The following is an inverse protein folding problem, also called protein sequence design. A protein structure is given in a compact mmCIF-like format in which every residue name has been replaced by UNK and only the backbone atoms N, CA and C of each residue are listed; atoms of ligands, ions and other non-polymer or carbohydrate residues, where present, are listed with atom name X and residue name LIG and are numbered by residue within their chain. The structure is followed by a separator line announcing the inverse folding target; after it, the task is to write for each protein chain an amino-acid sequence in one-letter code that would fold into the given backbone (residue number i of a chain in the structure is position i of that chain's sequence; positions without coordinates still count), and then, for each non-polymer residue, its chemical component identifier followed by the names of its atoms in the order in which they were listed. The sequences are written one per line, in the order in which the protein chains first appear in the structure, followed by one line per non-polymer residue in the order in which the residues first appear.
data_IF_826952132740
#
_entry.id   IF_826952132740
#
_cell.length_a   1.000
_cell.length_b   1.000
_cell.length_c   1.000
_cell.angle_alpha   90.00
_cell.angle_beta   90.00
_cell.angle_gamma   90.00
#
_symmetry.space_group_name_H-M   'P 1'
#
loop_
_entity.id
_entity.type
_entity.pdbx_description
1 polymer ?
#
# COMPACT_ATOMS: atom_id res chain seq x y z
N UNK A 1 -22.24 24.15 10.68
CA UNK A 1 -21.64 22.72 11.59
C UNK A 1 -20.75 23.65 12.47
N UNK A 2 -20.26 23.06 13.57
CA UNK A 2 -19.26 23.49 14.55
C UNK A 2 -17.88 22.63 14.57
N UNK A 3 -16.34 22.96 14.53
CA UNK A 3 -15.50 22.00 14.89
C UNK A 3 -15.26 21.86 16.21
N UNK A 4 -14.32 20.82 16.86
CA UNK A 4 -13.62 20.77 18.17
C UNK A 4 -12.88 22.11 18.30
N UNK A 5 -12.81 22.09 19.25
CA UNK A 5 -11.72 23.18 19.82
C UNK A 5 -10.24 23.16 19.87
N UNK A 6 -10.19 21.30 19.53
CA UNK A 6 -8.36 20.74 19.39
C UNK A 6 -7.84 21.05 18.05
N UNK A 7 -6.83 21.95 18.37
CA UNK A 7 -6.00 22.60 17.17
C UNK A 7 -5.51 21.28 16.53
N UNK A 8 -4.93 20.41 17.20
CA UNK A 8 -4.25 19.49 16.73
C UNK A 8 -5.44 18.54 15.89
N UNK A 9 -6.48 18.60 16.31
CA UNK A 9 -7.58 17.73 15.33
C UNK A 9 -7.95 18.09 14.55
N UNK A 10 -8.03 20.10 14.25
CA UNK A 10 -8.35 20.76 13.34
C UNK A 10 -7.19 20.71 12.03
N UNK A 11 -5.94 20.69 12.78
CA UNK A 11 -4.88 20.56 11.28
C UNK A 11 -4.76 19.56 10.80
N UNK A 12 -5.35 18.22 11.57
CA UNK A 12 -4.77 16.91 11.15
C UNK A 12 -5.99 17.15 9.99
N UNK A 13 -7.75 17.09 10.73
CA UNK A 13 -8.32 17.05 9.49
C UNK A 13 -8.22 17.85 8.17
N UNK A 14 -7.80 19.22 8.32
CA UNK A 14 -7.73 20.00 7.33
C UNK A 14 -6.44 19.18 6.30
N UNK A 15 -5.10 18.95 6.95
CA UNK A 15 -4.14 18.17 6.01
C UNK A 15 -5.21 16.49 5.46
N UNK A 16 -5.83 16.23 5.83
CA UNK A 16 -6.28 14.75 5.29
C UNK A 16 -7.34 15.42 3.60
N UNK A 17 -8.24 16.04 4.16
CA UNK A 17 -8.86 16.81 3.31
C UNK A 17 -7.71 17.65 1.75
N UNK A 18 -6.88 17.82 2.43
CA UNK A 18 -5.57 18.55 1.70
C UNK A 18 -4.77 17.37 0.80
N UNK A 19 -4.43 15.91 1.69
CA UNK A 19 -3.85 15.32 0.79
C UNK A 19 -4.72 14.23 0.32
N UNK A 20 -6.33 14.44 -0.09
CA UNK A 20 -7.23 13.53 -0.69
C UNK A 20 -7.29 12.63 -0.19
N UNK A 21 -8.01 12.44 1.02
CA UNK A 21 -8.81 11.68 1.85
C UNK A 21 -10.05 12.04 1.80
N UNK A 22 -11.21 11.36 1.52
CA UNK A 22 -12.25 11.03 0.74
C UNK A 22 -13.15 10.08 1.97
N UNK A 23 -12.72 9.03 2.39
CA UNK A 23 -13.20 8.22 2.99
C UNK A 23 -12.53 7.99 5.11
N UNK A 24 -13.65 8.18 5.63
CA UNK A 24 -12.96 7.65 6.92
C UNK A 24 -14.21 6.44 7.91
N UNK A 25 -13.68 5.56 8.30
CA UNK A 25 -14.13 4.22 8.87
C UNK A 25 -13.56 5.11 10.42
N UNK A 26 -15.06 5.31 10.91
CA UNK A 26 -14.96 5.42 12.65
C UNK A 26 -15.65 4.77 13.47
N UNK A 27 -14.76 4.50 14.41
CA UNK A 27 -15.26 3.61 15.76
C UNK A 27 -15.61 4.38 17.22
N UNK A 28 -16.88 3.75 17.37
CA UNK A 28 -17.75 4.85 18.63
C UNK A 28 -16.71 4.55 19.76
N UNK A 29 -16.38 5.90 20.65
CA UNK A 29 -15.24 6.02 21.56
C UNK A 29 -15.64 7.89 22.17
N UNK A 30 -15.34 7.78 23.82
CA UNK A 30 -15.65 9.05 24.24
C UNK A 30 -14.02 9.58 23.77
N UNK A 31 -12.51 9.20 23.91
CA UNK A 31 -11.57 9.71 23.95
C UNK A 31 -11.52 10.18 21.58
N UNK A 32 -12.08 9.21 21.10
CA UNK A 32 -11.64 10.21 19.58
C UNK A 32 -13.26 10.71 19.48
N UNK A 33 -13.66 11.21 20.33
CA UNK A 33 -14.86 12.27 20.01
C UNK A 33 -14.58 13.49 19.27
N UNK A 34 -13.74 14.24 19.26
CA UNK A 34 -13.07 15.68 18.72
C UNK A 34 -13.06 14.87 17.55
N UNK A 35 -12.29 13.81 17.13
CA UNK A 35 -11.54 13.74 15.57
C UNK A 35 -13.12 12.87 14.82
N UNK A 36 -13.60 12.24 15.46
CA UNK A 36 -14.43 11.59 14.86
C UNK A 36 -15.94 12.72 14.44
N UNK A 37 -15.71 14.02 15.40
CA UNK A 37 -17.23 14.57 15.22
C UNK A 37 -16.33 15.25 13.91
N UNK A 38 -14.94 15.88 13.97
CA UNK A 38 -14.40 16.99 12.76
C UNK A 38 -14.11 15.88 11.84
N UNK A 39 -14.26 14.63 11.44
CA UNK A 39 -14.77 14.12 10.29
C UNK A 39 -15.75 13.64 10.19
N UNK A 40 -17.11 13.49 10.53
CA UNK A 40 -18.20 13.37 10.28
C UNK A 40 -19.07 15.07 9.93
N UNK A 41 -18.30 16.14 10.49
CA UNK A 41 -18.99 17.89 10.19
C UNK A 41 -17.92 17.69 8.69
N UNK A 42 -16.71 17.52 8.36
CA UNK A 42 -16.46 17.82 7.42
C UNK A 42 -17.27 17.20 5.58
N UNK A 43 -17.69 18.37 5.29
CA UNK A 43 -18.23 17.67 3.75
C UNK A 43 -17.53 16.91 3.01
N UNK A 44 -16.41 16.84 2.88
CA UNK A 44 -15.62 16.51 1.91
C UNK A 44 -15.06 15.03 2.33
N UNK A 45 -15.14 14.37 3.34
CA UNK A 45 -15.05 13.02 4.06
C UNK A 45 -16.33 12.20 4.26
N UNK A 46 -16.67 11.29 3.39
CA UNK A 46 -18.07 10.29 3.83
C UNK A 46 -17.10 9.23 5.19
N UNK A 47 -18.20 9.88 6.71
CA UNK A 47 -17.95 9.08 7.25
C UNK A 47 -18.27 7.32 7.50
N UNK A 48 -18.27 6.16 7.62
CA UNK A 48 -18.70 5.50 7.79
C UNK A 48 -18.44 4.82 9.77
N UNK A 49 -19.55 4.45 10.43
CA UNK A 49 -19.69 3.91 11.64
C UNK A 49 -19.38 2.27 11.65
N UNK A 50 -18.41 2.13 12.28
CA UNK A 50 -18.30 0.61 12.46
C UNK A 50 -18.05 0.40 14.16
N UNK A 51 -18.60 -0.36 14.58
CA UNK A 51 -18.64 -0.86 16.44
C UNK A 51 -17.14 -1.35 16.79
N UNK A 52 -17.18 -2.72 15.81
CA UNK A 52 -15.86 -3.79 16.00
C UNK A 52 -14.79 -3.12 15.10
N UNK A 53 -13.56 -2.62 15.90
CA UNK A 53 -12.57 -2.20 15.24
C UNK A 53 -11.99 -2.65 14.03
N UNK A 54 -11.50 -4.07 14.75
CA UNK A 54 -10.81 -5.10 13.79
C UNK A 54 -11.82 -5.27 12.32
N UNK A 55 -13.25 -4.88 12.34
CA UNK A 55 -14.11 -5.66 11.43
C UNK A 55 -14.23 -3.88 10.70
N UNK A 56 -13.94 -2.81 11.29
CA UNK A 56 -13.63 -1.38 10.94
C UNK A 56 -12.17 -1.02 10.15
N UNK A 57 -11.45 -1.51 10.52
CA UNK A 57 -9.95 -1.70 9.86
C UNK A 57 -9.75 -2.97 8.33
N UNK A 58 -10.63 -3.69 8.29
CA UNK A 58 -10.95 -4.52 7.27
C UNK A 58 -11.74 -3.61 6.41
N UNK A 59 -12.87 -2.57 6.70
CA UNK A 59 -13.98 -2.05 5.91
C UNK A 59 -13.03 -1.32 5.09
N UNK A 60 -12.23 -0.13 6.10
CA UNK A 60 -11.23 1.13 6.01
C UNK A 60 -10.33 0.60 4.50
N UNK A 61 -9.93 -0.56 4.57
CA UNK A 61 -9.13 -1.54 4.06
C UNK A 61 -9.90 -1.62 2.65
N UNK A 62 -10.99 -2.63 2.63
CA UNK A 62 -11.67 -2.36 1.23
C UNK A 62 -11.86 -1.31 0.24
N UNK A 63 -12.09 -0.28 1.20
CA UNK A 63 -12.43 1.23 0.70
C UNK A 63 -11.40 1.52 -0.07
N UNK A 64 -9.84 1.82 0.80
CA UNK A 64 -8.93 2.04 0.17
C UNK A 64 -8.82 1.41 -1.26
N UNK A 65 -8.41 -0.42 -1.34
CA UNK A 65 -8.20 -1.13 -2.40
C UNK A 65 -9.35 -0.94 -3.69
N UNK A 66 -10.63 -0.57 -3.14
CA UNK A 66 -11.74 -0.13 -3.65
C UNK A 66 -11.75 1.27 -4.56
N UNK A 67 -11.33 2.31 -4.24
CA UNK A 67 -11.06 3.41 -4.52
C UNK A 67 -9.74 3.79 -4.64
N UNK A 68 -8.81 3.32 -4.72
CA UNK A 68 -7.08 3.82 -4.90
C UNK A 68 -6.80 5.01 -4.08
N UNK A 69 -7.66 5.39 -2.88
CA UNK A 69 -7.50 6.64 -2.18
C UNK A 69 -6.77 6.23 -0.76
N UNK A 70 -5.76 7.02 -0.47
CA UNK A 70 -5.87 6.94 1.62
C UNK A 70 -7.26 7.33 2.01
N UNK A 71 -6.96 6.19 3.02
CA UNK A 71 -8.77 5.85 3.66
C UNK A 71 -8.15 6.02 5.02
N UNK A 72 -8.87 6.68 5.61
CA UNK A 72 -9.12 6.80 7.46
C UNK A 72 -9.49 5.74 8.30
N UNK A 73 -8.60 5.50 8.94
CA UNK A 73 -9.48 4.39 10.27
C UNK A 73 -9.10 4.65 11.31
N UNK A 74 -10.39 5.53 12.20
CA UNK A 74 -10.09 6.03 13.42
C UNK A 74 -10.83 5.41 14.92
N UNK A 75 -9.96 5.12 15.86
CA UNK A 75 -10.27 4.15 16.77
C UNK A 75 -9.88 4.87 17.83
N UNK A 76 -10.61 4.71 19.27
CA UNK A 76 -10.12 5.27 20.69
C UNK A 76 -8.72 4.88 21.10
N UNK A 77 -8.71 5.40 22.25
CA UNK A 77 -7.15 4.69 22.92
C UNK A 77 -7.65 3.66 23.73
N UNK A 78 -6.10 2.50 23.66
CA UNK A 78 -6.60 1.29 24.41
C UNK A 78 -6.20 0.40 23.37
N UNK A 79 -7.01 -0.37 23.51
CA UNK A 79 -6.80 -2.06 22.98
C UNK A 79 -7.39 -1.79 21.68
N UNK A 80 -8.26 -0.65 21.45
CA UNK A 80 -8.93 -0.30 20.04
C UNK A 80 -8.08 -0.25 18.54
N UNK A 81 -6.71 0.41 19.34
CA UNK A 81 -5.54 0.03 18.57
C UNK A 81 -5.17 -0.63 18.09
N UNK A 82 -5.09 -2.15 18.84
CA UNK A 82 -4.18 -3.39 18.21
C UNK A 82 -5.32 -4.03 17.80
N UNK A 83 -6.99 -3.80 18.10
CA UNK A 83 -7.94 -4.78 17.03
C UNK A 83 -7.63 -4.28 15.42
N UNK A 84 -7.04 -2.82 15.12
CA UNK A 84 -6.54 -2.95 13.77
C UNK A 84 -5.64 -3.81 13.28
N UNK A 85 -4.44 -4.36 14.33
CA UNK A 85 -3.45 -4.95 13.49
C UNK A 85 -3.69 -5.96 12.59
N UNK A 86 -4.62 -6.63 12.11
CA UNK A 86 -4.45 -7.95 11.68
C UNK A 86 -5.12 -7.45 9.77
N UNK A 87 -5.62 -5.85 9.81
CA UNK A 87 -5.79 -5.19 8.75
C UNK A 87 -4.59 -4.61 8.28
N UNK A 88 -3.85 -3.88 9.38
CA UNK A 88 -3.05 -3.06 9.21
C UNK A 88 -1.28 -3.91 8.60
N UNK A 89 -1.52 -5.20 8.96
CA UNK A 89 -0.96 -5.91 8.44
C UNK A 89 -0.60 -6.35 7.49
N UNK A 90 -1.93 -7.16 6.53
CA UNK A 90 -2.81 -6.85 5.34
C UNK A 90 -2.39 -5.70 4.20
N UNK A 91 -2.55 -4.38 4.87
CA UNK A 91 -2.35 -3.19 4.16
C UNK A 91 -1.09 -3.10 3.94
N UNK A 92 0.07 -3.22 5.14
CA UNK A 92 1.59 -3.18 4.84
C UNK A 92 1.83 -4.38 3.35
N UNK A 93 1.45 -5.37 3.67
CA UNK A 93 1.88 -6.54 2.71
C UNK A 93 1.47 -6.18 1.06
N UNK A 94 -0.16 -5.26 1.13
CA UNK A 94 -0.94 -5.25 -0.02
C UNK A 94 -0.46 -3.82 -0.63
N UNK A 95 0.61 -3.32 0.37
CA UNK A 95 0.75 -1.48 -0.12
C UNK A 95 -0.24 -0.72 -0.39
N UNK A 96 -1.26 -0.69 0.82
CA UNK A 96 -2.92 -0.16 1.02
C UNK A 96 -2.45 1.10 1.80
N UNK A 97 -2.56 2.41 1.15
CA UNK A 97 -2.23 3.91 1.86
C UNK A 97 -3.59 3.87 2.67
N UNK A 98 -3.78 3.42 4.15
CA UNK A 98 -4.59 3.14 5.21
C UNK A 98 -3.72 3.99 5.91
N UNK A 99 -4.69 4.84 6.87
CA UNK A 99 -4.61 6.13 7.70
C UNK A 99 -4.89 5.68 8.85
N UNK A 100 -4.43 5.02 9.86
CA UNK A 100 -4.59 4.86 10.81
C UNK A 100 -4.82 5.77 11.76
N UNK A 101 -5.98 6.07 12.76
CA UNK A 101 -5.93 6.95 13.45
C UNK A 101 -6.28 6.89 14.55
N UNK A 102 -5.44 7.10 16.22
CA UNK A 102 -5.64 7.08 17.35
C UNK A 102 -5.25 7.63 18.13
N UNK A 103 -6.69 8.26 18.68
CA UNK A 103 -7.09 9.13 20.22
C UNK A 103 -6.12 8.23 21.12
N UNK A 104 -5.36 8.81 22.15
CA UNK A 104 -4.87 8.54 23.16
C UNK A 104 -5.30 9.38 24.26
N UNK A 105 -3.84 8.97 25.10
CA UNK A 105 -4.35 10.28 26.81
C UNK A 105 -2.95 10.56 26.42
N UNK A 106 -3.03 11.70 27.39
CA UNK A 106 -1.68 12.58 27.59
C UNK A 106 -1.04 12.06 27.93
N UNK A 107 0.47 12.00 27.08
CA UNK A 107 1.73 10.76 27.44
C UNK A 107 2.09 10.87 29.42
N UNK A 108 2.08 12.25 30.36
CA UNK A 108 1.72 11.45 31.70
C UNK A 108 0.55 10.84 32.27
N UNK A 109 0.10 10.23 31.76
CA UNK A 109 -1.13 9.53 32.16
C UNK A 109 -0.92 8.04 31.51
N UNK A 110 0.52 7.46 30.45
CA UNK A 110 0.45 6.33 30.09
C UNK A 110 1.10 5.56 31.40
N UNK A 111 0.38 4.68 31.29
CA UNK A 111 1.47 3.36 32.39
C UNK A 111 1.40 3.88 34.14
N UNK A 112 0.41 4.79 34.55
CA UNK A 112 0.18 5.42 35.43
C UNK A 112 -1.15 5.07 36.70
N UNK A 113 -1.16 3.36 36.14
CA UNK A 113 -2.48 2.80 36.36
C UNK A 113 -4.15 3.65 35.80
N UNK A 114 -3.74 4.44 35.18
CA UNK A 114 -5.42 5.26 33.98
C UNK A 114 -5.95 4.01 33.13
N UNK A 115 -7.40 3.72 33.18
CA UNK A 115 -7.98 2.86 32.43
C UNK A 115 -7.53 3.33 31.02
N UNK A 116 -7.52 2.34 30.28
CA UNK A 116 -7.91 2.41 28.87
C UNK A 116 -6.47 3.06 28.22
N UNK A 117 -5.46 2.81 28.57
CA UNK A 117 -4.17 3.12 28.62
C UNK A 117 -3.27 2.34 27.56
N UNK A 118 -2.05 2.43 26.91
CA UNK A 118 -0.63 1.62 26.74
C UNK A 118 -0.27 2.62 25.56
N UNK A 119 1.14 2.33 25.54
CA UNK A 119 2.05 2.64 24.92
C UNK A 119 1.94 2.94 23.20
N UNK A 120 1.18 3.82 22.82
CA UNK A 120 0.58 3.40 21.47
C UNK A 120 1.35 3.90 20.55
N UNK A 121 2.64 4.41 20.48
CA UNK A 121 3.26 5.34 19.63
C UNK A 121 3.79 4.14 18.91
N UNK A 122 4.49 3.17 19.11
CA UNK A 122 5.28 1.95 18.48
C UNK A 122 4.18 0.43 18.27
N UNK A 123 2.53 1.10 18.98
CA UNK A 123 1.97 -0.61 19.05
C UNK A 123 1.71 -1.25 17.91
N UNK A 124 1.91 -0.46 16.59
CA UNK A 124 1.96 -1.49 15.63
C UNK A 124 3.01 -1.86 14.55
N UNK A 125 4.21 -1.88 15.42
CA UNK A 125 4.99 -1.94 14.79
C UNK A 125 5.93 -1.78 13.33
N UNK A 126 6.55 -2.83 13.16
CA UNK A 126 7.06 -2.33 11.80
C UNK A 126 6.13 -2.72 10.24
N UNK A 127 4.44 -2.80 10.93
CA UNK A 127 3.52 -2.76 10.23
C UNK A 127 3.28 -1.54 8.98
N UNK A 128 3.44 -0.61 9.98
CA UNK A 128 3.27 0.51 9.60
C UNK A 128 4.48 1.51 9.19
N UNK A 129 4.66 2.25 7.87
CA UNK A 129 5.73 2.75 7.22
C UNK A 129 6.38 4.38 8.18
N UNK A 130 5.40 4.50 8.87
CA UNK A 130 5.70 5.87 9.55
C UNK A 130 4.75 6.01 10.61
N UNK A 131 4.99 6.36 11.95
CA UNK A 131 4.10 6.41 12.88
C UNK A 131 4.35 7.70 13.54
N UNK A 132 3.37 8.89 13.74
CA UNK A 132 3.57 10.02 14.32
C UNK A 132 2.81 10.30 15.51
N UNK A 133 3.18 10.83 16.55
CA UNK A 133 2.26 11.19 17.85
C UNK A 133 2.44 13.07 17.80
N UNK A 134 0.95 13.38 17.44
CA UNK A 134 0.60 14.76 17.62
C UNK A 134 0.87 15.28 18.49
N UNK A 135 1.47 16.58 18.84
CA UNK A 135 1.66 17.70 20.09
C UNK A 135 0.53 17.92 20.21
N UNK A 136 0.18 18.62 21.60
CA UNK A 136 -0.56 19.63 21.80
C UNK A 136 -0.64 21.36 21.58
N UNK A 137 -1.42 21.72 20.67
CA UNK A 137 -0.65 23.03 19.91
C UNK A 137 -0.76 24.13 20.89
N UNK A 138 -1.55 24.25 21.88
CA UNK A 138 -1.92 25.50 22.70
C UNK A 138 -1.46 26.86 22.52
N UNK A 139 -2.02 26.89 21.10
CA UNK A 139 -1.91 28.54 20.66
C UNK A 139 -0.43 28.56 20.29
N UNK A 140 0.42 27.85 20.46
CA UNK A 140 1.82 28.08 20.28
C UNK A 140 2.31 27.55 18.47
N UNK A 141 2.93 28.97 18.12
CA UNK A 141 3.39 28.66 16.56
C UNK A 141 4.45 27.45 16.62
N UNK A 142 5.46 26.97 17.36
CA UNK A 142 6.27 26.16 16.51
C UNK A 142 5.73 24.65 16.63
N UNK A 143 4.57 24.52 18.55
CA UNK A 143 3.85 23.20 18.38
C UNK A 143 2.76 22.95 17.16
N UNK A 144 1.95 24.33 16.71
CA UNK A 144 1.06 24.14 15.19
C UNK A 144 2.36 23.84 14.05
N UNK A 145 3.60 24.83 14.28
CA UNK A 145 4.37 23.67 12.70
C UNK A 145 5.06 22.66 12.54
N UNK A 146 5.34 22.17 13.90
CA UNK A 146 5.48 20.79 14.21
C UNK A 146 4.32 19.94 14.11
N UNK A 147 3.24 20.11 14.56
CA UNK A 147 1.94 19.49 14.12
C UNK A 147 1.72 19.32 12.61
N UNK A 148 1.72 20.31 12.12
CA UNK A 148 1.38 20.75 10.65
C UNK A 148 2.53 19.15 9.98
N UNK A 149 3.90 19.34 10.27
CA UNK A 149 4.59 18.56 9.50
C UNK A 149 4.85 17.60 9.81
N UNK A 150 4.83 17.01 11.17
CA UNK A 150 4.11 15.45 11.66
C UNK A 150 3.10 14.61 10.44
N UNK A 151 1.79 15.52 10.30
CA UNK A 151 0.85 14.88 9.52
C UNK A 151 1.12 15.03 8.27
N UNK A 152 1.99 15.78 7.62
CA UNK A 152 2.36 16.16 6.26
C UNK A 152 3.46 14.96 5.68
N UNK A 153 4.38 14.58 6.95
CA UNK A 153 4.95 13.48 6.86
C UNK A 153 4.68 11.71 6.94
N UNK A 154 3.22 11.78 7.45
CA UNK A 154 2.59 10.91 8.01
C UNK A 154 1.50 10.41 6.40
N UNK A 155 1.38 11.16 5.95
CA UNK A 155 0.07 11.21 4.68
C UNK A 155 1.16 10.93 3.44
N UNK A 156 2.32 11.76 3.24
CA UNK A 156 3.31 11.28 2.32
C UNK A 156 3.70 9.99 2.49
N UNK A 157 4.52 9.38 3.68
CA UNK A 157 4.90 8.17 3.50
C UNK A 157 3.71 7.65 3.20
N UNK A 158 2.51 7.75 3.78
CA UNK A 158 1.14 6.25 3.02
C UNK A 158 1.06 6.03 1.81
N UNK A 159 1.35 7.38 0.99
CA UNK A 159 1.38 7.00 -0.82
C UNK A 159 2.78 7.07 -1.50
N UNK A 160 3.96 7.33 -0.93
CA UNK A 160 5.19 7.04 -1.45
C UNK A 160 5.96 5.92 -1.41
N UNK A 161 6.70 5.71 -2.73
CA UNK A 161 7.20 4.50 -2.84
C UNK A 161 6.62 3.62 -2.55
N UNK A 162 5.17 3.38 -3.43
CA UNK A 162 4.45 1.92 -3.59
C UNK A 162 3.25 2.07 -2.64
N UNK A 163 3.24 3.27 -1.51
CA UNK A 163 2.35 3.08 -0.42
C UNK A 163 2.62 2.48 0.61
N UNK A 164 1.57 2.50 1.40
CA UNK A 164 1.16 0.89 2.92
C UNK A 164 0.58 2.53 3.82
N UNK A 165 0.68 1.35 5.31
CA UNK A 165 -0.73 1.82 6.03
C UNK A 165 0.58 2.64 6.72
N UNK A 166 0.13 3.96 7.52
CA UNK A 166 1.12 5.00 8.55
C UNK A 166 -0.49 4.96 10.06
N UNK A 167 0.47 5.38 10.69
CA UNK A 167 0.03 5.42 12.31
C UNK A 167 0.17 6.90 12.51
N UNK A 168 -1.04 7.73 12.82
CA UNK A 168 -1.00 8.90 13.83
C UNK A 168 -1.64 8.87 14.82
N UNK A 169 -0.66 9.12 16.33
CA UNK A 169 -1.36 9.00 17.64
C UNK A 169 -2.07 10.07 17.81
N UNK A 170 -3.20 10.61 18.50
CA UNK A 170 -3.26 12.28 18.74
C UNK A 170 -4.01 12.02 20.28
N UNK A 171 -2.98 12.34 21.00
CA UNK A 171 -3.12 12.49 22.47
C UNK A 171 -3.89 13.68 22.57
N UNK A 172 -5.23 13.26 23.29
CA UNK A 172 -6.14 14.58 23.47
C UNK A 172 -6.52 14.26 25.33
N UNK A 173 -6.76 15.92 25.76
CA UNK A 173 -6.82 15.82 27.48
C UNK A 173 -8.56 16.40 27.29
N UNK A 174 -9.26 16.22 28.64
CA UNK A 174 -10.18 16.73 28.60
C UNK A 174 -10.27 18.76 28.54
N UNK A 175 -11.21 19.26 28.02
CA UNK A 175 -12.73 18.57 27.93
C UNK A 175 -12.96 18.13 26.49
N UNK A 176 -13.66 17.10 26.47
CA UNK A 176 -13.49 16.50 24.80
C UNK A 176 -14.75 16.59 23.51
N UNK A 177 -15.78 17.63 24.38
CA UNK A 177 -17.31 17.82 23.53
C UNK A 177 -17.41 19.15 23.54
N UNK A 178 -16.33 19.71 23.46
CA UNK A 178 -16.08 21.64 22.73
C UNK A 178 -16.15 21.47 21.64
N UNK A 179 -17.17 21.90 20.68
CA UNK A 179 -17.48 22.35 18.95
C UNK A 179 -17.61 23.52 19.05
N UNK A 180 -17.12 24.64 18.99
CA UNK A 180 -16.78 25.61 18.63
C UNK A 180 -16.31 26.38 17.51
N UNK A 181 -15.42 25.65 17.04
CA UNK A 181 -14.67 26.05 15.95
C UNK A 181 -15.18 26.47 14.52
N UNK A 182 -16.03 27.79 14.04
CA UNK A 182 -16.53 27.18 12.99
C UNK A 182 -15.90 26.51 11.49
N UNK A 183 -14.92 26.93 11.38
CA UNK A 183 -14.08 26.72 10.03
C UNK A 183 -13.01 25.45 10.64
N UNK A 184 -12.41 25.07 9.36
CA UNK A 184 -10.90 24.07 9.76
C UNK A 184 -9.77 24.95 9.39
N UNK A 185 -8.97 25.13 9.86
CA UNK A 185 -7.58 25.87 9.55
C UNK A 185 -7.53 25.83 7.81
N UNK A 186 -6.74 26.66 7.64
CA UNK A 186 -5.70 26.86 6.33
C UNK A 186 -4.17 25.96 6.58
N UNK A 187 -4.19 25.01 6.11
CA UNK A 187 -3.26 24.57 6.54
C UNK A 187 -2.10 24.22 5.20
N UNK A 188 -1.28 24.34 5.36
CA UNK A 188 0.07 24.24 4.81
C UNK A 188 -0.11 22.32 4.56
N UNK A 189 -0.25 22.63 2.88
CA UNK A 189 0.18 21.02 2.21
C UNK A 189 1.92 20.78 1.84
N UNK A 190 2.69 20.09 2.21
CA UNK A 190 4.03 19.53 1.78
C UNK A 190 3.50 18.54 0.66
N UNK A 191 4.37 19.18 -0.74
CA UNK A 191 4.01 18.17 -1.82
C UNK A 191 5.49 17.90 -2.30
N UNK A 192 5.43 16.31 -2.89
CA UNK A 192 6.85 15.70 -3.05
C UNK A 192 6.34 15.16 -4.82
N UNK A 193 7.26 15.91 -5.33
CA UNK A 193 7.36 15.77 -6.40
C UNK A 193 8.83 14.46 -6.76
N UNK A 194 8.40 13.27 -7.02
CA UNK A 194 9.12 12.17 -7.62
C UNK A 194 9.81 12.36 -8.61
N UNK A 195 11.26 12.23 -8.91
CA UNK A 195 11.80 12.31 -9.78
C UNK A 195 11.43 11.49 -10.70
N UNK A 196 11.26 12.10 -12.04
CA UNK A 196 10.83 11.30 -13.27
C UNK A 196 11.87 11.46 -13.70
N UNK A 197 12.51 10.12 -13.46
CA UNK A 197 14.18 10.18 -14.64
C UNK A 197 13.34 8.72 -14.80
N UNK A 198 13.85 8.46 -16.61
CA UNK A 198 14.08 7.71 -17.01
C UNK A 198 14.82 6.18 -16.19
N UNK A 199 14.31 5.60 -15.79
CA UNK A 199 14.75 4.23 -15.08
C UNK A 199 16.00 3.52 -16.49
N UNK A 200 17.37 3.48 -16.11
CA UNK A 200 17.86 2.63 -16.98
C UNK A 200 17.48 1.37 -17.04
N UNK A 201 16.69 0.54 -18.05
CA UNK A 201 16.50 -0.83 -18.30
C UNK A 201 17.12 -1.13 -18.81
N UNK A 202 18.27 -0.59 -19.83
CA UNK A 202 19.02 -1.66 -20.76
C UNK A 202 19.98 -3.14 -20.30
N UNK A 203 20.54 -3.02 -19.23
CA UNK A 203 20.81 -4.40 -18.34
C UNK A 203 20.04 -5.66 -18.59
N UNK A 204 18.85 -4.67 -18.34
CA UNK A 204 17.43 -5.85 -17.50
C UNK A 204 16.79 -6.54 -19.57
N UNK A 205 17.05 -5.18 -20.14
CA UNK A 205 16.39 -5.52 -21.88
C UNK A 205 17.55 -6.29 -22.50
N UNK A 206 18.71 -6.20 -22.85
CA UNK A 206 19.62 -6.57 -23.23
C UNK A 206 19.65 -8.08 -22.98
N UNK A 207 19.40 -9.30 -21.20
CA UNK A 207 19.27 -9.78 -20.96
C UNK A 207 18.10 -10.64 -21.95
N UNK A 208 17.00 -10.00 -21.25
CA UNK A 208 15.56 -10.09 -22.05
C UNK A 208 15.49 -10.47 -23.60
N UNK A 209 15.94 -9.67 -24.20
CA UNK A 209 16.24 -9.75 -25.95
C UNK A 209 16.96 -11.00 -26.25
N UNK A 210 18.47 -11.71 -25.20
CA UNK A 210 19.23 -12.71 -25.75
C UNK A 210 18.49 -13.98 -25.14
N UNK A 211 17.41 -13.87 -24.14
CA UNK A 211 16.71 -15.41 -23.49
C UNK A 211 15.99 -15.99 -24.86
N UNK A 212 16.08 -16.89 -24.80
CA UNK A 212 15.52 -18.22 -25.92
C UNK A 212 14.03 -18.13 -25.78
N UNK A 213 13.63 -18.16 -24.22
CA UNK A 213 12.35 -18.80 -23.39
C UNK A 213 12.05 -17.61 -22.12
N UNK A 214 11.68 -16.21 -22.86
CA UNK A 214 11.73 -15.71 -21.65
C UNK A 214 10.16 -15.76 -21.46
N UNK A 215 10.31 -15.27 -19.90
CA UNK A 215 8.74 -15.80 -19.17
C UNK A 215 8.43 -14.21 -18.49
N UNK A 216 7.38 -13.73 -18.45
CA UNK A 216 6.86 -12.44 -17.67
C UNK A 216 6.02 -13.04 -16.84
N UNK A 217 6.34 -12.77 -15.19
CA UNK A 217 5.17 -13.34 -14.29
C UNK A 217 4.67 -12.09 -13.68
N UNK A 218 2.99 -11.90 -13.69
CA UNK A 218 2.52 -10.92 -13.07
C UNK A 218 1.80 -11.54 -11.57
N UNK A 219 2.68 -11.23 -10.22
CA UNK A 219 2.16 -11.54 -8.86
C UNK A 219 0.80 -10.58 -8.73
N UNK A 220 0.81 -10.54 -7.30
CA UNK A 220 -0.63 -9.85 -6.91
C UNK A 220 -0.46 -8.14 -7.89
N UNK A 221 -1.21 -7.55 -8.15
CA UNK A 221 -0.96 -6.08 -8.51
C UNK A 221 -2.49 -5.28 -8.95
N UNK A 222 -2.74 -4.51 -8.42
CA UNK A 222 -4.10 -3.46 -8.45
C UNK A 222 -3.84 -2.99 -9.97
N UNK A 223 -5.36 -3.04 -10.67
CA UNK A 223 -5.54 -3.02 -11.68
C UNK A 223 -4.91 -1.95 -12.24
N UNK A 224 -4.87 -0.38 -11.56
CA UNK A 224 -4.83 0.28 -11.94
C UNK A 224 -3.01 0.81 -12.19
N UNK A 225 -2.43 0.13 -11.34
CA UNK A 225 -1.08 0.04 -11.47
C UNK A 225 -0.18 -0.40 -13.06
N UNK A 226 -1.24 -1.81 -13.64
CA UNK A 226 -0.85 -2.35 -14.70
C UNK A 226 -2.01 -1.91 -16.10
N UNK A 227 -1.97 -1.18 -17.27
CA UNK A 227 -2.53 -0.88 -17.85
C UNK A 227 -2.58 -2.13 -19.15
N UNK A 228 -3.95 -3.05 -18.98
CA UNK A 228 -4.07 -3.83 -19.46
C UNK A 228 -3.62 -3.67 -21.00
N UNK A 229 -3.68 -2.67 -21.80
CA UNK A 229 -2.97 -2.73 -23.11
C UNK A 229 -1.69 -3.06 -23.33
N UNK A 230 -0.77 -2.56 -22.33
CA UNK A 230 0.95 -3.45 -22.18
C UNK A 230 0.68 -4.28 -22.33
N UNK A 231 -0.10 -5.01 -21.41
CA UNK A 231 0.09 -7.06 -21.37
C UNK A 231 -0.61 -7.34 -22.61
N UNK A 232 -1.56 -6.54 -23.41
CA UNK A 232 -1.97 -7.48 -24.38
C UNK A 232 -0.58 -6.92 -25.94
N UNK A 233 -0.38 -5.99 -25.96
CA UNK A 233 0.92 -5.68 -26.18
C UNK A 233 1.99 -6.56 -26.38
N UNK A 234 2.56 -6.88 -25.15
CA UNK A 234 3.53 -8.14 -25.22
C UNK A 234 3.04 -9.45 -25.44
N UNK A 235 1.32 -10.12 -25.00
CA UNK A 235 1.22 -11.10 -26.09
C UNK A 235 1.70 -10.91 -27.59
N UNK A 236 0.93 -10.04 -28.18
CA UNK A 236 1.19 -9.75 -29.58
C UNK A 236 2.03 -9.95 -30.17
N UNK A 237 3.08 -9.36 -29.37
CA UNK A 237 4.63 -10.13 -29.45
C UNK A 237 5.37 -10.96 -29.55
N UNK A 238 3.84 -12.19 -28.82
CA UNK A 238 4.62 -13.59 -28.31
C UNK A 238 5.38 -13.94 -27.14
N UNK A 239 5.56 -12.79 -26.38
CA UNK A 239 6.07 -13.05 -24.67
C UNK A 239 5.08 -13.86 -23.95
N UNK A 240 5.63 -14.52 -23.06
CA UNK A 240 4.61 -15.83 -22.27
C UNK A 240 4.49 -15.30 -21.30
N UNK A 241 3.15 -14.41 -21.00
CA UNK A 241 2.74 -13.67 -19.89
C UNK A 241 2.32 -14.71 -18.87
N UNK A 242 2.22 -14.77 -17.48
CA UNK A 242 1.51 -15.94 -16.35
C UNK A 242 1.08 -15.09 -15.53
N UNK A 243 0.12 -15.07 -15.70
CA UNK A 243 -0.69 -13.74 -14.61
C UNK A 243 -1.13 -14.76 -13.02
N UNK A 244 -1.20 -13.60 -11.80
CA UNK A 244 -2.19 -14.80 -10.91
C UNK A 244 -3.37 -14.10 -10.92
N UNK A 245 -4.21 -14.87 -10.28
CA UNK A 245 -5.52 -14.69 -10.05
C UNK A 245 -5.73 -13.02 -9.30
N UNK A 246 -5.09 -12.61 -8.62
CA UNK A 246 -5.00 -11.31 -7.46
C UNK A 246 -4.08 -10.60 -8.50
N UNK A 247 -3.58 -10.59 -9.75
CA UNK A 247 -3.37 -10.00 -10.57
C UNK A 247 -3.86 -8.50 -10.94
N UNK A 248 -5.24 -8.95 -10.29
CA UNK A 248 -6.25 -7.69 -10.98
C UNK A 248 -6.48 -7.40 -12.05
N UNK A 249 -5.46 -8.18 -13.18
CA UNK A 249 -6.19 -7.71 -14.64
C UNK A 249 -7.05 -8.85 -15.36
N UNK A 250 -8.26 -8.46 -15.46
CA UNK A 250 -8.82 -9.62 -15.67
C UNK A 250 -9.51 -9.93 -16.41
N UNK A 251 -8.74 -9.89 -17.83
CA UNK A 251 -9.15 -10.28 -19.27
C UNK A 251 -8.55 -12.02 -19.64
N UNK A 252 -7.13 -11.92 -18.85
CA UNK A 252 -6.57 -13.07 -19.57
C UNK A 252 -5.83 -13.98 -18.27
N UNK A 253 -7.23 -14.37 -18.01
CA UNK A 253 -6.13 -15.62 -16.73
C UNK A 253 -5.60 -16.58 -17.61
N UNK A 254 -4.43 -17.01 -18.00
CA UNK A 254 -4.13 -18.28 -18.32
C UNK A 254 -4.68 -19.51 -17.35
N UNK A 255 -5.84 -19.73 -17.96
CA UNK A 255 -6.48 -21.02 -17.21
C UNK A 255 -5.56 -21.54 -16.03
N UNK A 256 -5.98 -21.87 -14.84
CA UNK A 256 -5.22 -22.02 -14.05
C UNK A 256 -4.93 -23.59 -14.15
N UNK A 257 -5.58 -24.35 -14.97
CA UNK A 257 -5.57 -25.61 -15.91
C UNK A 257 -4.17 -25.58 -16.92
N UNK A 258 -3.47 -24.28 -17.32
CA UNK A 258 -2.23 -24.63 -18.02
C UNK A 258 -1.09 -24.44 -16.98
N UNK A 259 -0.94 -23.62 -15.94
CA UNK A 259 -0.06 -24.17 -14.65
C UNK A 259 0.18 -24.92 -14.52
N UNK A 260 -1.31 -25.66 -13.70
CA UNK A 260 -1.28 -27.14 -14.13
C UNK A 260 -0.51 -28.08 -14.58
N UNK A 261 -0.82 -28.11 -15.96
CA UNK A 261 -0.51 -28.80 -16.84
C UNK A 261 1.10 -28.87 -17.31
N UNK A 262 1.91 -27.64 -17.03
CA UNK A 262 3.19 -27.56 -16.78
C UNK A 262 3.51 -28.14 -15.87
N UNK A 263 3.41 -28.47 -14.65
CA UNK A 263 3.69 -29.28 -13.48
C UNK A 263 3.77 -30.79 -14.01
N UNK A 264 2.21 -31.66 -14.52
CA UNK A 264 2.50 -32.63 -15.08
C UNK A 264 3.19 -33.07 -16.31
N UNK A 265 3.68 -32.17 -17.22
CA UNK A 265 4.79 -32.19 -18.14
C UNK A 265 6.05 -32.27 -17.39
N UNK A 266 6.55 -31.55 -16.33
CA UNK A 266 7.99 -31.81 -15.32
C UNK A 266 7.80 -32.92 -14.73
N UNK A 267 6.88 -33.51 -14.14
CA UNK A 267 6.79 -35.05 -13.47
C UNK A 267 7.27 -36.19 -14.46
N UNK A 268 6.24 -36.42 -15.57
CA UNK A 268 6.80 -36.97 -16.52
C UNK A 268 7.72 -37.11 -17.33
N UNK A 269 9.03 -36.40 -17.08
CA UNK A 269 10.17 -36.73 -17.80
C UNK A 269 10.63 -36.29 -19.26
N UNK A 270 9.38 -36.17 -19.91
CA UNK A 270 9.55 -35.13 -20.88
C UNK A 270 10.24 -34.06 -21.01
N UNK A 271 11.15 -33.55 -22.03
CA UNK A 271 12.23 -32.39 -21.70
C UNK A 271 11.03 -31.22 -21.77
N UNK A 272 11.19 -31.16 -19.96
CA UNK A 272 10.32 -29.86 -19.46
C UNK A 272 11.07 -28.31 -20.21
N UNK A 273 10.70 -27.61 -20.79
CA UNK A 273 11.10 -26.34 -21.31
C UNK A 273 11.25 -25.45 -20.37
N UNK A 274 11.95 -24.89 -19.04
CA UNK A 274 12.35 -24.10 -18.60
C UNK A 274 12.36 -22.62 -18.95
N UNK A 275 11.72 -21.61 -18.35
CA UNK A 275 12.28 -20.36 -18.78
C UNK A 275 13.94 -20.27 -18.68
N UNK A 276 14.73 -19.45 -19.93
CA UNK A 276 15.83 -19.23 -19.50
C UNK A 276 16.04 -17.17 -18.52
N UNK A 277 15.06 -17.00 -18.74
CA UNK A 277 14.53 -15.78 -18.30
C UNK A 277 13.34 -15.11 -17.98
N UNK A 278 13.28 -14.24 -16.77
CA UNK A 278 12.03 -14.40 -15.54
C UNK A 278 11.76 -13.38 -15.21
N UNK A 279 11.36 -12.39 -15.82
CA UNK A 279 10.77 -11.19 -15.45
C UNK A 279 9.40 -11.15 -14.42
N UNK A 280 9.56 -10.72 -13.14
CA UNK A 280 9.27 -10.71 -11.97
C UNK A 280 8.43 -9.55 -11.77
N UNK A 281 6.99 -9.24 -11.81
CA UNK A 281 6.65 -7.59 -11.66
C UNK A 281 5.44 -8.06 -10.75
N UNK A 282 5.02 -7.39 -10.42
CA UNK A 282 3.66 -6.71 -8.78
C UNK A 282 4.53 -7.71 -7.60
N UNK A 283 3.82 -7.90 -6.40
CA UNK A 283 3.88 -8.36 -5.37
C UNK A 283 3.53 -9.89 -4.89
N UNK A 284 3.21 -10.54 -3.95
CA UNK A 284 2.94 -11.88 -3.75
C UNK A 284 2.88 -12.87 -4.93
N UNK A 285 3.09 -13.85 -4.99
CA UNK A 285 2.32 -14.80 -6.07
C UNK A 285 2.02 -15.73 -5.25
N UNK A 286 0.77 -16.20 -5.36
CA UNK A 286 0.08 -17.02 -4.32
C UNK A 286 0.30 -18.60 -5.09
N UNK A 287 0.31 -19.40 -6.18
CA UNK A 287 0.14 -20.08 -6.41
C UNK A 287 1.61 -21.10 -6.20
N UNK A 288 1.76 -21.86 -4.91
CA UNK A 288 2.52 -23.09 -4.55
C UNK A 288 3.28 -23.58 -5.80
N UNK A 289 2.20 -24.35 -6.77
CA UNK A 289 2.65 -24.89 -7.93
C UNK A 289 3.82 -23.87 -9.04
N UNK A 290 3.13 -22.95 -9.38
CA UNK A 290 4.20 -21.99 -9.86
C UNK A 290 5.35 -21.45 -9.36
N UNK A 291 5.18 -21.24 -8.19
CA UNK A 291 6.67 -21.24 -7.52
C UNK A 291 7.32 -22.15 -7.69
N UNK A 292 7.43 -23.20 -7.26
CA UNK A 292 8.15 -24.92 -7.67
C UNK A 292 8.75 -24.71 -9.05
N UNK A 293 7.51 -24.53 -10.17
CA UNK A 293 7.66 -24.84 -11.42
C UNK A 293 8.82 -23.39 -11.84
N UNK A 294 8.80 -22.35 -11.51
CA UNK A 294 10.04 -21.47 -11.54
C UNK A 294 11.28 -21.27 -10.41
N UNK A 295 11.11 -22.17 -9.49
CA UNK A 295 12.58 -22.27 -8.74
C UNK A 295 13.07 -23.55 -9.80
N UNK A 296 12.50 -24.24 -10.14
CA UNK A 296 13.51 -25.28 -10.80
C UNK A 296 14.02 -24.77 -12.11
N UNK A 297 13.69 -23.71 -12.70
CA UNK A 297 14.56 -23.10 -13.35
C UNK A 297 15.76 -22.57 -13.08
N UNK A 298 16.55 -23.43 -12.04
CA UNK A 298 17.68 -22.46 -11.27
C UNK A 298 18.65 -22.10 -12.50
N UNK A 299 18.98 -22.06 -13.99
CA UNK A 299 19.75 -21.57 -15.03
C UNK A 299 18.80 -20.24 -15.16
N UNK A 300 17.89 -19.80 -14.89
CA UNK A 300 17.18 -18.88 -15.40
C UNK A 300 17.53 -17.54 -14.53
N UNK A 301 18.28 -15.89 -15.34
CA UNK A 301 18.51 -15.33 -15.17
C UNK A 301 17.09 -14.64 -14.67
N UNK A 302 16.72 -14.32 -13.12
CA UNK A 302 15.67 -13.38 -12.87
C UNK A 302 15.31 -11.86 -13.07
N UNK A 303 14.62 -11.04 -12.92
CA UNK A 303 14.70 -9.99 -12.42
C UNK A 303 13.42 -9.48 -12.50
N UNK A 304 13.39 -8.43 -10.95
CA UNK A 304 12.18 -8.11 -10.36
C UNK A 304 11.92 -6.50 -10.83
N UNK A 305 10.69 -6.03 -11.06
CA UNK A 305 10.52 -5.22 -11.48
C UNK A 305 9.85 -4.60 -9.64
N UNK A 306 10.34 -3.60 -9.10
CA UNK A 306 9.76 -3.54 -7.90
C UNK A 306 10.07 -1.47 -7.53
N UNK A 307 8.98 -1.20 -6.93
CA UNK A 307 8.85 0.44 -6.49
C UNK A 307 10.17 1.02 -5.45
N UNK A 308 9.95 -0.05 -4.82
CA UNK A 308 11.28 0.21 -3.49
C UNK A 308 12.57 0.03 -3.75
N UNK A 309 12.57 -1.04 -4.54
CA UNK A 309 14.27 -2.01 -4.66
C UNK A 309 14.28 -2.93 -4.15
N UNK A 310 13.23 -3.46 -3.27
CA UNK A 310 13.41 -4.71 -2.40
C UNK A 310 13.92 -5.80 -2.59
N UNK A 311 14.28 -6.21 -2.20
CA UNK A 311 14.89 -7.88 -2.57
C UNK A 311 14.12 -8.79 -2.19
N UNK A 312 12.99 -9.45 -2.90
CA UNK A 312 12.65 -10.20 -2.62
C UNK A 312 12.91 -11.41 -3.54
N UNK A 313 13.89 -12.60 -3.30
CA UNK A 313 13.96 -13.75 -4.29
C UNK A 313 12.99 -14.61 -4.00
N UNK A 314 11.82 -14.55 -4.81
CA UNK A 314 10.55 -15.87 -4.23
C UNK A 314 10.95 -17.06 -5.40
N UNK A 315 11.80 -17.17 -6.19
CA UNK A 315 12.50 -18.06 -6.99
C UNK A 315 13.73 -18.75 -6.91
N UNK A 316 14.58 -17.94 -5.69
CA UNK A 316 16.12 -18.36 -5.84
C UNK A 316 17.18 -18.14 -6.78
N UNK A 317 16.65 -17.07 -7.86
CA UNK A 317 17.74 -16.93 -8.61
C UNK A 317 17.51 -15.67 -9.12
N UNK A 318 16.87 -14.87 -8.22
CA UNK A 318 17.14 -13.53 -8.49
C UNK A 318 18.61 -12.85 -8.94
N UNK A 319 18.77 -12.21 -10.08
CA UNK A 319 20.11 -11.59 -10.64
C UNK A 319 20.28 -10.03 -10.66
N UNK A 320 18.48 -9.17 -10.70
CA UNK A 320 18.50 -7.93 -11.07
C UNK A 320 17.41 -7.47 -10.20
N UNK A 321 17.05 -6.11 -9.92
CA UNK A 321 16.30 -5.59 -9.67
C UNK A 321 15.66 -4.10 -10.28
N UNK A 322 14.81 -4.16 -11.22
CA UNK A 322 14.57 -2.49 -11.42
C UNK A 322 13.64 -1.85 -10.91
N UNK A 323 13.76 -0.75 -10.01
CA UNK A 323 13.41 0.30 -9.41
C UNK A 323 12.65 0.95 -10.05
N UNK A 324 11.23 0.69 -10.49
CA UNK A 324 10.51 1.03 -11.24
C UNK A 324 8.73 0.72 -10.82
N UNK A 325 7.65 2.28 -11.28
CA UNK A 325 6.05 0.91 -11.64
C UNK A 325 6.30 -0.02 -12.25
N UNK A 326 5.37 -0.62 -11.76
CA UNK A 326 4.97 -1.80 -12.94
C UNK A 326 4.95 -1.77 -14.50
N UNK A 327 4.09 0.06 -14.93
CA UNK A 327 3.48 0.30 -16.02
C UNK A 327 4.81 0.86 -16.47
N UNK A 328 5.52 1.36 -15.88
CA UNK A 328 6.88 2.28 -16.75
C UNK A 328 7.61 1.02 -17.11
N UNK A 329 8.20 0.42 -15.99
CA UNK A 329 9.24 -0.88 -16.75
C UNK A 329 8.64 -1.56 -17.62
N UNK A 330 7.23 -2.13 -17.62
CA UNK A 330 6.58 -2.43 -18.66
C UNK A 330 6.43 -1.81 -20.22
N UNK A 331 5.97 -0.56 -19.90
CA UNK A 331 5.71 -0.02 -20.78
C UNK A 331 7.33 0.27 -22.59
N UNK A 332 8.61 0.63 -21.05
CA UNK A 332 9.59 0.41 -21.66
C UNK A 332 10.00 -0.76 -22.60
N UNK A 333 9.60 -2.21 -22.24
CA UNK A 333 9.92 -3.87 -22.59
C UNK A 333 8.45 -2.81 -23.96
N UNK A 334 7.65 -3.02 -23.81
CA UNK A 334 6.74 -2.73 -25.12
C UNK A 334 7.20 -2.21 -26.02
N UNK A 335 8.03 -0.69 -25.99
CA UNK A 335 8.30 0.19 -26.98
C UNK A 335 9.37 -0.46 -27.80
N UNK A 336 10.07 -1.45 -27.47
CA UNK A 336 11.51 -1.88 -27.95
C UNK A 336 11.87 -3.76 -28.34
N UNK A 337 10.58 -4.17 -27.33
CA UNK A 337 10.59 -5.54 -27.57
C UNK A 337 10.63 -6.10 -29.09
N UNK A 338 11.58 -7.47 -29.39
CA UNK A 338 11.38 -7.86 -30.36
C UNK A 338 10.41 -9.07 -30.65
N UNK A 339 9.75 -8.62 -31.88
CA UNK A 339 8.73 -9.83 -32.51
C UNK A 339 9.53 -10.81 -31.94
N UNK A 340 9.00 -12.01 -31.21
CA UNK A 340 9.30 -13.61 -31.23
C UNK A 340 8.83 -14.66 -32.32
N UNK A 341 9.46 -15.15 -32.61
CA UNK A 341 9.45 -16.48 -33.36
C UNK A 341 8.29 -17.28 -32.79
N UNK A 342 7.36 -17.78 -33.09
CA UNK A 342 6.99 -19.14 -32.32
C UNK A 342 7.85 -20.61 -33.01
N UNK A 343 8.57 -20.68 -31.71
CA UNK A 343 9.10 -21.87 -31.48
C UNK A 343 8.85 -22.11 -29.82
N UNK A 344 8.13 -23.06 -29.97
CA UNK A 344 8.02 -24.18 -28.68
C UNK A 344 6.66 -23.48 -28.01
N UNK A 345 5.83 -23.90 -28.13
CA UNK A 345 4.79 -25.04 -27.09
C UNK A 345 4.65 -26.32 -27.47
#
# INVERSE_FOLDING_TARGET
MMYSDKENVGILTALLVAHGVRHAVVCPGSRNAPIVHNLDTCPSIACYPVTDERSAGFYALGIALATGLPTVVCVTSGTALLDLAPAVAEAYYQHVPLVVVSADRPPQWIDQLDGQTLPQGDALGRFVRKTVTLPDVQHDVERHWYCNRLVNEALLAAVQEGGGPVHINVPLDKPLYNFTTPELPQERKITLLSPCAAVDIAPMLQQLYAAKRPVIVIGQIQKKELPEAVLEHLRKRHYVVLQETLSGCCSWNIPFTGVEALKDLSEKGDAVVFPDFILYVGRTLVSPRLKQYLRRAEQAVCWRVDERGEIADTFMNLTGIVQARAADALSSIDREAPLRCHTLL
#
